data_IF_259552181158
#
_entry.id   IF_259552181158
#
_cell.length_a   1.000
_cell.length_b   1.000
_cell.length_c   1.000
_cell.angle_alpha   90.00
_cell.angle_beta   90.00
_cell.angle_gamma   90.00
#
_symmetry.space_group_name_H-M   'P 1'
#
loop_
_entity.id
_entity.type
_entity.pdbx_description
1 polymer ?
#
# COMPACT_ATOMS: atom_id res chain seq x y z
N UNK A 1 -10.17 5.22 17.47
CA UNK A 1 -9.98 3.93 16.79
C UNK A 1 -8.67 4.46 15.94
N UNK A 2 -7.28 4.03 17.00
CA UNK A 2 -6.20 4.30 16.66
C UNK A 2 -5.64 3.62 15.55
N UNK A 3 -5.44 4.36 13.89
CA UNK A 3 -4.66 3.31 13.37
C UNK A 3 -2.84 3.05 13.86
N UNK A 4 -2.86 2.11 13.73
CA UNK A 4 -1.64 1.57 14.48
C UNK A 4 -0.32 2.46 13.15
N UNK A 5 -0.10 3.20 12.49
CA UNK A 5 0.81 3.91 11.45
C UNK A 5 2.14 3.42 12.05
N UNK A 6 2.88 2.26 11.60
CA UNK A 6 4.26 1.90 11.82
C UNK A 6 4.88 2.88 10.68
N UNK A 7 5.06 3.90 11.33
CA UNK A 7 6.55 4.53 10.60
C UNK A 7 7.87 3.85 10.77
N UNK A 8 7.79 3.18 9.56
CA UNK A 8 9.34 2.26 8.94
C UNK A 8 10.58 2.80 8.40
N UNK A 9 11.15 3.31 9.29
CA UNK A 9 12.27 4.45 8.62
C UNK A 9 13.16 3.78 7.77
N UNK A 10 13.21 4.97 6.56
CA UNK A 10 14.27 4.56 5.65
C UNK A 10 15.00 3.91 4.75
N UNK A 11 15.33 2.59 5.65
CA UNK A 11 16.43 1.51 5.26
C UNK A 11 16.02 0.59 4.42
N UNK A 12 14.88 0.75 3.64
CA UNK A 12 14.03 -0.44 3.29
C UNK A 12 14.03 -0.48 1.57
N UNK A 13 15.25 -0.53 1.32
CA UNK A 13 15.81 -1.03 -0.78
C UNK A 13 14.57 -1.63 -1.23
N UNK A 14 13.49 -2.39 -0.60
CA UNK A 14 12.10 -2.68 -1.21
C UNK A 14 11.23 -1.85 -0.83
N UNK A 15 10.84 -0.98 -0.16
CA UNK A 15 9.60 0.06 0.24
C UNK A 15 9.79 1.11 -1.31
N UNK A 16 10.90 1.32 -1.28
CA UNK A 16 11.48 2.19 -2.43
C UNK A 16 10.92 1.75 -3.72
N UNK A 17 11.02 0.25 -4.47
CA UNK A 17 10.19 -0.07 -5.68
C UNK A 17 8.73 -0.46 -5.28
N UNK A 18 8.12 -0.28 -4.42
CA UNK A 18 7.09 -0.27 -3.73
C UNK A 18 6.23 0.85 -4.10
N UNK A 19 7.15 1.80 -3.69
CA UNK A 19 6.38 3.12 -3.13
C UNK A 19 6.60 3.55 -4.88
N UNK A 20 7.68 3.70 -5.18
CA UNK A 20 7.97 4.23 -6.75
C UNK A 20 7.20 3.18 -8.07
N UNK A 21 6.65 2.55 -7.52
CA UNK A 21 5.17 1.24 -8.44
C UNK A 21 3.85 2.06 -8.38
N UNK A 22 4.12 2.46 -7.03
CA UNK A 22 2.31 2.85 -6.58
C UNK A 22 2.20 4.74 -7.01
N UNK A 23 3.17 5.31 -6.84
CA UNK A 23 3.33 6.96 -6.99
C UNK A 23 3.53 6.91 -8.63
N UNK A 24 4.32 6.25 -9.37
CA UNK A 24 4.90 6.55 -10.48
C UNK A 24 4.38 5.36 -11.41
N UNK A 25 3.77 4.10 -10.91
CA UNK A 25 3.74 3.35 -12.27
C UNK A 25 5.17 2.52 -12.44
N UNK A 26 6.16 2.76 -12.00
CA UNK A 26 7.53 2.28 -12.56
C UNK A 26 7.51 0.97 -12.21
N UNK A 27 7.98 -0.25 -12.63
CA UNK A 27 8.71 -1.61 -12.56
C UNK A 27 9.84 -1.73 -13.06
N UNK A 28 11.00 -2.41 -12.51
CA UNK A 28 12.13 -2.82 -12.97
C UNK A 28 11.49 -3.80 -14.09
N UNK A 29 12.47 -3.79 -15.00
CA UNK A 29 12.56 -5.05 -16.44
C UNK A 29 13.00 -5.98 -16.26
N UNK A 30 13.30 -6.37 -15.37
CA UNK A 30 13.03 -8.09 -14.80
C UNK A 30 11.68 -8.41 -14.26
N UNK A 31 11.08 -9.30 -14.83
CA UNK A 31 9.96 -10.04 -14.79
C UNK A 31 9.48 -10.35 -13.66
N UNK A 32 10.58 -10.88 -13.17
CA UNK A 32 10.41 -11.88 -11.46
C UNK A 32 10.46 -10.59 -10.75
N UNK A 33 11.58 -9.79 -10.48
CA UNK A 33 11.17 -8.33 -9.80
C UNK A 33 10.08 -8.02 -9.72
N UNK A 34 9.65 -7.43 -11.01
CA UNK A 34 8.53 -6.77 -11.26
C UNK A 34 7.04 -7.54 -10.72
N UNK A 35 7.02 -9.17 -10.95
CA UNK A 35 6.15 -9.84 -10.38
C UNK A 35 6.10 -9.60 -8.94
N UNK A 36 7.11 -9.92 -7.86
CA UNK A 36 7.59 -9.52 -6.55
C UNK A 36 7.14 -8.73 -6.05
N UNK A 37 7.46 -7.01 -6.61
CA UNK A 37 6.63 -5.57 -6.37
C UNK A 37 5.30 -5.35 -6.42
N UNK A 38 4.68 -5.87 -7.86
CA UNK A 38 3.01 -5.73 -8.14
C UNK A 38 2.38 -7.04 -6.57
N UNK A 39 2.76 -8.20 -6.15
CA UNK A 39 2.52 -8.93 -5.21
C UNK A 39 2.36 -8.28 -4.02
N UNK A 40 3.68 -8.02 -3.38
CA UNK A 40 3.76 -6.87 -2.24
C UNK A 40 2.82 -5.73 -2.42
N UNK A 41 2.89 -4.89 -3.06
CA UNK A 41 2.30 -3.55 -3.38
C UNK A 41 0.85 -3.44 -3.10
N UNK A 42 0.06 -4.80 -3.30
CA UNK A 42 -1.18 -4.89 -2.95
C UNK A 42 -1.25 -4.44 -1.73
N UNK A 43 -0.22 -5.28 -0.62
CA UNK A 43 -0.60 -5.02 0.85
C UNK A 43 -0.24 -3.25 1.19
N UNK A 44 -0.30 -2.56 0.43
CA UNK A 44 -0.11 -1.12 0.82
C UNK A 44 -0.56 -0.73 0.08
N UNK A 45 -0.80 1.11 0.52
CA UNK A 45 -1.65 2.65 -0.34
C UNK A 45 -0.42 3.22 0.06
N UNK A 46 -0.78 4.34 -1.20
CA UNK A 46 -0.31 5.66 -0.84
C UNK A 46 -1.58 6.64 -0.31
N UNK A 47 -1.22 7.35 0.94
CA UNK A 47 -2.10 8.59 1.47
C UNK A 47 -1.18 9.52 1.69
N UNK A 48 -1.37 10.72 1.10
CA UNK A 48 -0.99 11.80 1.22
C UNK A 48 0.75 12.10 1.26
N UNK A 49 1.19 11.21 0.19
CA UNK A 49 2.64 11.23 -0.60
C UNK A 49 3.40 9.79 0.77
N UNK A 50 2.54 9.49 1.63
CA UNK A 50 3.32 8.66 2.72
C UNK A 50 2.73 6.92 2.15
N UNK A 51 3.84 6.34 2.78
CA UNK A 51 3.05 4.66 2.09
C UNK A 51 2.95 4.12 3.64
N UNK A 52 1.43 3.38 3.40
CA UNK A 52 1.14 2.33 4.65
C UNK A 52 0.71 1.09 4.17
N UNK A 53 0.83 0.12 4.77
CA UNK A 53 0.73 -0.75 4.99
C UNK A 53 -0.79 -1.26 5.50
N UNK A 54 -1.71 -1.70 4.30
CA UNK A 54 -2.98 -2.42 4.68
C UNK A 54 -3.19 -3.59 5.65
N UNK A 55 -3.94 -2.87 6.91
CA UNK A 55 -4.14 -3.95 8.20
C UNK A 55 -5.33 -4.93 7.67
N UNK A 56 -5.47 -6.44 8.34
CA UNK A 56 -6.46 -6.78 8.11
C UNK A 56 -7.72 -6.20 8.45
N UNK A 57 -7.52 -5.20 9.56
CA UNK A 57 -8.91 -4.57 9.80
C UNK A 57 -9.34 -3.80 9.18
N UNK A 58 -9.95 -3.82 7.91
CA UNK A 58 -10.81 -3.22 7.15
C UNK A 58 -11.97 -2.65 8.38
N UNK A 59 -12.95 -2.43 9.20
CA UNK A 59 -14.22 -1.91 9.70
C UNK A 59 -15.15 -2.52 8.41
N UNK A 60 -15.86 -3.73 8.43
CA UNK A 60 -16.65 -3.70 7.33
C UNK A 60 -17.64 -2.84 7.13
N UNK A 61 -17.71 -1.63 6.33
CA UNK A 61 -18.98 -0.40 6.11
C UNK A 61 -20.07 -1.25 6.05
N UNK A 62 -21.10 -0.68 7.02
CA UNK A 62 -22.18 -0.92 6.60
C UNK A 62 -22.76 0.21 5.60
N UNK A 63 -23.27 -1.23 4.76
CA UNK A 63 -23.86 -0.09 3.53
C UNK A 63 -25.35 0.70 4.54
N UNK A 64 -25.43 2.14 4.20
CA UNK A 64 -26.74 2.89 4.60
C UNK A 64 -27.36 2.63 3.31
N UNK A 65 -28.19 1.83 3.09
CA UNK A 65 -29.29 2.00 2.41
C UNK A 65 -30.22 3.65 2.84
N UNK A 66 -30.33 4.68 1.88
CA UNK A 66 -31.05 6.10 2.19
C UNK A 66 -32.39 5.60 1.79
N UNK A 67 -32.78 4.74 2.85
CA UNK A 67 -34.72 4.94 3.27
C UNK A 67 -34.59 6.04 3.40
N UNK A 68 -35.00 7.01 2.36
CA UNK A 68 -36.08 8.31 1.83
C UNK A 68 -36.48 9.22 3.12
#
# INVERSE_FOLDING_TARGET
MSLNINVIGDNNYWMTPIYNFLAHGTLPIEQKEAAVIRRRACAYVILDGKLYKRGFSIPLLKCVDEDT
#
